data_IF_505128315452
#
_entry.id   IF_505128315452
#
_cell.length_a   1.000
_cell.length_b   1.000
_cell.length_c   1.000
_cell.angle_alpha   90.00
_cell.angle_beta   90.00
_cell.angle_gamma   90.00
#
_symmetry.space_group_name_H-M   'P 1'
#
loop_
_entity.id
_entity.type
_entity.pdbx_description
1 polymer ?
#
# COMPACT_ATOMS: atom_id res chain seq x y z
N UNK A 1 -16.02 -52.08 53.29
CA UNK A 1 -16.24 -50.93 53.70
C UNK A 1 -14.57 -50.27 53.44
N UNK A 2 -13.96 -49.35 52.54
CA UNK A 2 -13.32 -48.92 52.18
C UNK A 2 -13.59 -47.31 52.23
N UNK A 3 -12.79 -46.36 53.02
CA UNK A 3 -12.94 -45.07 53.29
C UNK A 3 -12.18 -44.31 54.47
N UNK A 4 -10.42 -44.33 53.74
CA UNK A 4 -9.47 -43.58 54.84
C UNK A 4 -8.81 -43.10 53.94
N UNK A 5 -8.74 -42.77 52.88
CA UNK A 5 -7.07 -42.26 52.58
C UNK A 5 -7.24 -41.11 51.53
N UNK A 6 -8.73 -40.12 51.69
CA UNK A 6 -8.63 -38.82 51.39
C UNK A 6 -8.06 -37.45 51.75
N UNK A 7 -7.71 -37.84 52.88
CA UNK A 7 -7.30 -36.39 53.96
C UNK A 7 -6.23 -36.16 54.19
N UNK A 8 -5.18 -36.62 53.83
CA UNK A 8 -3.75 -36.49 53.69
C UNK A 8 -3.11 -35.09 52.49
N UNK A 9 -3.95 -35.60 51.17
CA UNK A 9 -3.61 -34.68 49.83
C UNK A 9 -4.22 -33.35 49.91
N UNK A 10 -5.20 -33.19 50.95
CA UNK A 10 -6.08 -32.07 51.08
C UNK A 10 -4.90 -30.96 52.17
N UNK A 11 -4.23 -31.36 52.93
CA UNK A 11 -3.68 -30.81 54.12
C UNK A 11 -2.35 -29.93 53.07
N UNK A 12 -1.53 -31.05 51.97
CA UNK A 12 -0.42 -30.35 51.56
C UNK A 12 -0.25 -29.23 50.34
N UNK A 13 -1.92 -29.54 49.54
CA UNK A 13 -2.50 -28.43 49.11
C UNK A 13 -2.73 -26.92 49.68
N UNK A 14 -3.17 -26.83 50.86
CA UNK A 14 -3.46 -26.12 51.81
C UNK A 14 -2.20 -25.02 52.16
N UNK A 15 -0.59 -25.97 52.45
CA UNK A 15 0.19 -25.25 52.67
C UNK A 15 1.04 -24.77 51.72
N UNK A 16 1.28 -25.32 50.65
CA UNK A 16 1.54 -24.78 49.08
C UNK A 16 1.32 -23.35 48.40
N UNK A 17 -0.09 -22.33 49.08
CA UNK A 17 -0.23 -21.26 48.87
C UNK A 17 0.11 -20.41 49.56
N UNK A 18 0.66 -20.70 50.70
CA UNK A 18 1.36 -19.85 51.52
C UNK A 18 2.66 -19.17 50.99
N UNK A 19 3.28 -19.62 50.56
CA UNK A 19 4.67 -19.54 49.68
C UNK A 19 4.80 -18.59 48.36
N UNK A 20 3.78 -18.17 47.64
CA UNK A 20 3.48 -17.79 46.80
C UNK A 20 4.40 -16.28 46.57
N UNK A 21 5.46 -15.94 45.77
CA UNK A 21 6.58 -15.16 45.60
C UNK A 21 5.89 -13.83 45.39
N UNK A 22 5.82 -12.85 46.14
CA UNK A 22 5.43 -11.20 45.71
C UNK A 22 4.86 -11.34 44.31
N UNK A 23 3.68 -10.53 44.11
CA UNK A 23 3.60 -10.61 42.21
C UNK A 23 4.73 -9.47 41.72
N UNK A 24 5.04 -10.06 40.61
CA UNK A 24 6.32 -9.04 39.85
C UNK A 24 5.59 -7.87 39.93
N UNK A 25 6.39 -6.23 40.02
CA UNK A 25 5.52 -5.20 40.06
C UNK A 25 6.04 -5.02 38.86
N UNK A 26 4.28 -4.70 37.84
CA UNK A 26 4.44 -3.56 36.83
C UNK A 26 5.14 -3.11 36.66
N UNK A 27 6.02 -2.82 35.45
CA UNK A 27 6.82 -1.83 35.03
C UNK A 27 6.10 -0.84 34.47
N UNK A 28 6.92 0.30 35.11
CA UNK A 28 6.04 1.83 35.32
C UNK A 28 5.53 2.32 33.81
N UNK A 29 6.35 1.67 32.96
CA UNK A 29 5.98 1.80 31.35
C UNK A 29 4.39 1.42 31.37
N UNK A 30 4.08 0.17 31.85
CA UNK A 30 2.73 -0.30 31.22
C UNK A 30 1.18 0.25 32.36
N UNK A 31 1.75 0.81 33.27
CA UNK A 31 0.91 2.07 34.02
C UNK A 31 -0.12 3.18 33.34
N UNK A 32 1.09 3.64 32.56
CA UNK A 32 0.31 4.94 31.42
C UNK A 32 -0.34 4.13 30.42
N UNK A 33 -1.70 4.55 30.42
CA UNK A 33 -2.72 4.45 29.14
C UNK A 33 -2.05 4.52 27.98
N UNK A 34 -1.89 3.55 26.59
CA UNK A 34 -1.45 4.33 25.67
C UNK A 34 -2.23 5.07 25.28
N UNK A 35 -2.29 6.38 24.36
CA UNK A 35 -3.13 6.95 24.26
C UNK A 35 -3.18 6.30 22.39
N UNK A 36 -4.31 5.58 22.83
CA UNK A 36 -5.24 5.10 21.18
C UNK A 36 -5.35 6.12 20.25
N UNK A 37 -4.82 6.28 18.91
CA UNK A 37 -5.10 6.85 18.13
C UNK A 37 -6.78 6.90 17.61
N UNK A 38 -7.14 7.84 17.64
CA UNK A 38 -8.96 7.84 17.04
C UNK A 38 -8.82 6.95 15.86
N UNK A 39 -9.88 6.13 16.41
CA UNK A 39 -10.31 4.66 15.39
C UNK A 39 -10.74 5.45 13.89
N UNK A 40 -10.01 5.71 13.16
CA UNK A 40 -10.54 6.30 11.92
C UNK A 40 -11.11 5.16 11.29
N UNK A 41 -12.33 5.61 11.22
CA UNK A 41 -13.33 4.48 10.20
C UNK A 41 -12.92 4.15 9.29
N UNK A 42 -12.26 2.59 9.50
CA UNK A 42 -11.82 1.93 8.20
C UNK A 42 -12.25 1.97 6.94
N UNK A 43 -13.67 2.01 6.83
CA UNK A 43 -14.47 2.19 5.57
C UNK A 43 -14.36 3.20 4.84
N UNK A 44 -14.40 4.43 5.61
CA UNK A 44 -14.42 5.77 4.89
C UNK A 44 -12.90 6.16 4.45
N UNK A 45 -11.90 5.80 4.88
CA UNK A 45 -10.11 5.99 4.63
C UNK A 45 -10.01 4.77 3.30
N UNK A 46 -10.09 4.01 3.39
CA UNK A 46 -10.27 3.11 2.32
C UNK A 46 -11.03 3.25 1.19
N UNK A 47 -12.46 3.55 1.27
CA UNK A 47 -13.51 3.68 0.16
C UNK A 47 -12.57 4.41 -0.77
N UNK A 48 -12.50 5.99 0.05
CA UNK A 48 -11.98 7.30 -0.84
C UNK A 48 -10.80 7.25 -1.23
N UNK A 49 -9.93 6.66 -0.89
CA UNK A 49 -8.32 6.13 -1.28
C UNK A 49 -8.59 5.72 -2.40
N UNK A 50 -8.97 3.99 -2.18
CA UNK A 50 -8.85 3.22 -3.39
C UNK A 50 -9.68 3.41 -4.58
N UNK A 51 -10.63 3.89 -4.82
CA UNK A 51 -11.45 4.93 -6.16
C UNK A 51 -10.35 5.91 -7.04
N UNK A 52 -10.23 6.56 -6.05
CA UNK A 52 -9.06 7.77 -6.59
C UNK A 52 -8.07 7.44 -7.32
N UNK A 53 -6.97 6.35 -6.31
CA UNK A 53 -5.96 6.28 -6.92
C UNK A 53 -6.33 5.15 -8.18
N UNK A 54 -7.34 3.80 -8.11
CA UNK A 54 -7.30 3.24 -9.41
C UNK A 54 -7.89 4.05 -10.27
N UNK A 55 -8.46 5.30 -10.57
CA UNK A 55 -9.09 6.39 -11.62
C UNK A 55 -8.03 6.95 -11.65
N UNK A 56 -7.30 7.06 -11.26
CA UNK A 56 -5.61 7.78 -11.70
C UNK A 56 -4.65 6.78 -12.57
N UNK A 57 -4.37 6.08 -11.78
CA UNK A 57 -4.20 4.46 -12.74
C UNK A 57 -4.99 3.91 -13.77
N UNK A 58 -5.71 4.35 -14.30
CA UNK A 58 -6.53 3.68 -15.09
C UNK A 58 -6.51 5.50 -16.29
N UNK A 59 -6.55 6.30 -15.63
CA UNK A 59 -5.92 7.57 -16.99
C UNK A 59 -5.11 7.22 -17.53
N UNK A 60 -3.57 6.96 -16.69
CA UNK A 60 -2.44 6.79 -17.05
C UNK A 60 -2.33 5.55 -17.95
N UNK A 61 -3.05 4.66 -17.82
CA UNK A 61 -3.02 3.67 -18.78
C UNK A 61 -3.88 3.91 -20.11
N UNK A 62 -5.16 4.63 -19.87
CA UNK A 62 -5.53 4.85 -20.96
C UNK A 62 -4.67 5.64 -21.94
N UNK A 63 -4.08 6.95 -21.37
CA UNK A 63 -3.15 7.78 -22.16
C UNK A 63 -1.98 6.59 -22.51
N UNK A 64 -1.34 6.16 -22.26
CA UNK A 64 -0.54 5.03 -22.84
C UNK A 64 -0.99 4.28 -23.86
N UNK A 65 -2.25 4.23 -23.95
CA UNK A 65 -2.86 3.33 -25.07
C UNK A 65 -3.01 3.67 -26.45
N UNK A 66 -4.11 4.77 -25.85
CA UNK A 66 -4.22 6.32 -26.67
C UNK A 66 -2.95 6.61 -27.58
N UNK A 67 -1.81 6.74 -26.72
CA UNK A 67 -0.60 7.05 -27.56
C UNK A 67 -0.29 6.18 -28.61
N UNK A 68 0.11 5.05 -27.87
CA UNK A 68 0.63 3.36 -29.02
C UNK A 68 -0.43 3.53 -30.23
N UNK A 69 -1.35 3.16 -30.02
CA UNK A 69 -2.83 3.18 -30.90
C UNK A 69 -2.62 4.20 -31.95
N UNK A 70 -2.58 5.50 -31.43
CA UNK A 70 -2.50 6.70 -32.43
C UNK A 70 -1.10 6.66 -32.85
N UNK A 71 -0.25 6.41 -32.62
CA UNK A 71 1.39 6.20 -33.24
C UNK A 71 1.07 5.34 -34.70
N UNK A 72 0.73 3.99 -34.01
CA UNK A 72 0.06 3.05 -35.32
C UNK A 72 -0.52 3.06 -36.09
N UNK A 73 -1.67 4.17 -35.71
CA UNK A 73 -2.36 4.47 -36.80
C UNK A 73 -2.21 5.35 -37.67
N UNK A 74 -1.46 6.09 -37.39
CA UNK A 74 -0.83 7.17 -38.24
C UNK A 74 0.47 6.52 -38.73
N UNK A 75 1.10 5.48 -38.23
CA UNK A 75 2.16 5.06 -39.11
C UNK A 75 1.36 3.91 -40.17
N UNK A 76 0.30 3.58 -39.79
CA UNK A 76 -0.23 2.48 -40.94
C UNK A 76 -1.07 3.45 -41.88
N UNK A 77 -1.61 4.49 -41.47
CA UNK A 77 -1.61 4.99 -42.45
C UNK A 77 -0.68 5.58 -43.49
N UNK A 78 0.39 6.40 -42.97
CA UNK A 78 1.63 6.76 -43.51
C UNK A 78 2.09 5.59 -45.02
N UNK A 79 2.11 4.38 -44.17
CA UNK A 79 2.21 3.51 -45.04
C UNK A 79 1.81 2.92 -46.05
N UNK A 80 0.14 3.19 -45.87
CA UNK A 80 -0.94 3.36 -47.16
C UNK A 80 -0.96 3.98 -48.05
N UNK A 81 -1.04 5.11 -48.01
CA UNK A 81 0.01 6.24 -48.67
C UNK A 81 0.86 6.17 -49.50
N UNK A 82 1.97 5.55 -48.79
CA UNK A 82 2.90 5.11 -49.70
C UNK A 82 3.20 4.19 -50.19
N UNK A 83 2.25 3.14 -50.37
CA UNK A 83 2.00 1.90 -50.63
C UNK A 83 3.24 1.00 -50.61
N UNK A 84 3.43 1.70 -49.11
CA UNK A 84 5.15 0.78 -49.05
C UNK A 84 5.12 -0.28 -47.96
N UNK A 85 6.26 -1.50 -47.23
CA UNK A 85 5.66 -2.25 -46.70
C UNK A 85 5.84 -1.50 -44.74
N UNK A 86 4.97 -2.60 -44.25
CA UNK A 86 4.36 -2.33 -43.08
C UNK A 86 5.83 -1.17 -42.30
N UNK A 87 6.91 -0.31 -42.43
CA UNK A 87 7.70 0.30 -42.22
C UNK A 87 7.43 1.50 -41.36
N UNK A 88 6.56 2.46 -41.66
CA UNK A 88 6.42 3.60 -40.82
C UNK A 88 5.13 2.95 -39.79
N UNK A 89 4.54 1.99 -39.93
CA UNK A 89 4.40 1.28 -38.43
C UNK A 89 4.77 0.74 -37.51
N UNK A 90 5.57 -0.38 -37.80
CA UNK A 90 6.96 -0.28 -37.16
C UNK A 90 7.87 0.61 -36.26
N UNK A 91 7.92 2.17 -37.00
CA UNK A 91 8.40 3.40 -36.44
C UNK A 91 7.41 3.63 -35.91
N UNK A 92 6.93 4.11 -36.22
CA UNK A 92 4.73 4.61 -35.28
C UNK A 92 5.33 3.61 -33.79
N UNK A 93 5.03 2.41 -34.13
CA UNK A 93 5.23 1.72 -32.59
C UNK A 93 6.33 1.61 -31.96
N UNK A 94 7.74 1.75 -32.31
CA UNK A 94 8.50 2.27 -31.40
C UNK A 94 8.85 3.29 -30.94
N UNK A 95 8.40 4.33 -31.51
CA UNK A 95 8.23 5.92 -31.17
C UNK A 95 7.18 5.92 -30.37
N UNK A 96 5.63 5.63 -30.55
CA UNK A 96 4.84 5.51 -29.70
C UNK A 96 5.01 5.04 -28.30
N UNK A 97 5.26 3.86 -28.47
CA UNK A 97 5.81 3.14 -27.55
C UNK A 97 7.02 3.65 -26.29
N UNK A 98 8.25 3.91 -26.70
CA UNK A 98 9.40 5.09 -26.31
C UNK A 98 8.59 6.31 -25.50
N UNK A 99 7.95 7.06 -26.25
CA UNK A 99 6.96 8.39 -26.26
C UNK A 99 6.07 7.94 -24.89
N UNK A 100 5.49 7.02 -25.13
CA UNK A 100 4.05 6.89 -23.92
C UNK A 100 5.08 6.43 -22.92
N UNK A 101 5.77 5.39 -22.60
CA UNK A 101 7.03 5.29 -21.43
C UNK A 101 7.99 6.75 -21.01
N UNK A 102 7.99 7.25 -21.66
CA UNK A 102 8.86 8.46 -21.37
C UNK A 102 7.85 9.46 -20.55
N UNK A 103 6.74 9.74 -21.46
CA UNK A 103 5.54 10.47 -20.27
C UNK A 103 5.15 9.79 -18.96
N UNK A 104 5.32 8.41 -18.87
CA UNK A 104 4.78 8.28 -17.81
C UNK A 104 5.84 8.36 -16.54
N UNK A 105 7.27 8.05 -16.62
CA UNK A 105 8.33 8.26 -16.34
C UNK A 105 8.35 9.68 -15.63
N UNK A 106 8.09 10.84 -16.49
CA UNK A 106 8.13 12.08 -16.55
C UNK A 106 6.92 12.70 -15.73
N UNK A 107 6.09 12.08 -15.62
CA UNK A 107 4.68 12.19 -14.48
C UNK A 107 4.70 11.58 -13.38
N UNK A 108 5.69 10.79 -12.89
CA UNK A 108 5.69 9.91 -11.62
C UNK A 108 6.91 11.07 -11.11
N UNK A 109 7.71 11.07 -11.88
CA UNK A 109 9.37 12.05 -11.30
C UNK A 109 8.87 13.76 -11.09
N UNK A 110 7.50 14.14 -11.65
CA UNK A 110 7.21 15.62 -11.44
C UNK A 110 6.08 15.16 -10.25
N UNK A 111 5.63 14.21 -9.96
CA UNK A 111 4.74 14.31 -8.68
C UNK A 111 5.40 13.97 -7.40
N UNK A 112 6.46 13.07 -7.61
CA UNK A 112 7.79 12.94 -6.45
C UNK A 112 8.35 14.47 -5.70
N UNK A 113 8.37 15.06 -7.38
CA UNK A 113 9.08 16.83 -6.66
C UNK A 113 8.23 17.28 -6.24
N UNK A 114 6.69 17.31 -6.67
CA UNK A 114 5.91 17.94 -5.76
C UNK A 114 5.49 17.52 -4.79
N UNK A 115 5.67 16.53 -4.27
CA UNK A 115 5.29 15.69 -2.67
C UNK A 115 6.65 16.42 -1.63
N UNK A 116 7.98 16.35 -2.02
CA UNK A 116 8.97 16.86 -1.66
C UNK A 116 8.58 18.20 -0.95
N UNK A 117 8.18 19.14 -1.75
CA UNK A 117 8.21 20.29 -1.52
C UNK A 117 6.65 21.02 -0.69
N UNK A 118 5.84 19.84 -1.03
CA UNK A 118 4.29 19.86 0.04
C UNK A 118 5.18 19.76 1.90
N UNK A 119 5.63 18.24 1.71
CA UNK A 119 6.59 18.08 2.93
C UNK A 119 7.64 19.03 3.61
N UNK A 120 8.31 19.26 3.00
CA UNK A 120 9.40 20.77 3.14
C UNK A 120 8.93 22.04 3.87
N UNK A 121 7.32 22.01 3.04
CA UNK A 121 6.72 23.17 3.56
C UNK A 121 5.95 22.70 4.74
N UNK A 122 5.08 22.30 5.35
CA UNK A 122 4.85 20.94 6.23
C UNK A 122 5.77 21.27 7.66
N UNK A 123 7.22 21.14 7.28
CA UNK A 123 8.52 21.22 8.41
C UNK A 123 8.50 22.09 8.59
N UNK A 124 8.17 23.30 8.46
CA UNK A 124 9.00 24.50 8.60
C UNK A 124 7.92 25.57 8.93
N UNK A 125 6.26 25.06 9.12
CA UNK A 125 5.40 25.83 9.88
C UNK A 125 5.08 24.91 11.03
#
# INVERSE_FOLDING_TARGET
MKRHETSEHERERADGLRDSPPPPQIPELLREPVARPPVLDRNEVASQSGLANVSTAWGVAMDFVGSVIGALLLGYFADRWQGTSPRYTLIGMVVGFTFALYRIISRTLAEERREKERRNKRKQG
#
